data_IF_631008188648
#
_entry.id   IF_631008188648
#
_cell.length_a   1.000
_cell.length_b   1.000
_cell.length_c   1.000
_cell.angle_alpha   90.00
_cell.angle_beta   90.00
_cell.angle_gamma   90.00
#
_symmetry.space_group_name_H-M   'P 1'
#
loop_
_entity.id
_entity.type
_entity.pdbx_description
1 polymer ?
#
# COMPACT_ATOMS: atom_id res chain seq x y z
N UNK A 1 1.17 11.74 3.42
CA UNK A 1 1.82 12.04 2.15
C UNK A 1 1.57 11.44 0.89
N UNK A 2 1.18 11.75 -0.02
CA UNK A 2 0.77 11.51 -1.28
C UNK A 2 2.15 10.96 -2.30
N UNK A 3 1.92 10.19 -2.36
CA UNK A 3 3.19 9.47 -3.44
C UNK A 3 2.57 8.60 -4.92
N UNK A 4 3.21 8.11 -5.95
CA UNK A 4 2.87 7.61 -6.90
C UNK A 4 2.70 6.51 -7.03
N UNK A 5 1.50 5.78 -7.25
CA UNK A 5 1.52 4.46 -7.07
C UNK A 5 2.83 3.47 -7.91
N UNK A 6 3.03 3.92 -8.87
CA UNK A 6 3.88 3.36 -9.53
C UNK A 6 5.76 3.43 -9.01
N UNK A 7 5.67 4.20 -8.22
CA UNK A 7 6.67 4.21 -7.42
C UNK A 7 6.91 3.15 -6.42
N UNK A 8 6.08 2.20 -5.90
CA UNK A 8 6.13 1.66 -4.35
C UNK A 8 7.01 0.23 -5.15
N UNK A 9 7.81 -0.37 -4.13
CA UNK A 9 7.93 -1.34 -4.79
C UNK A 9 7.25 -2.51 -3.44
N UNK A 10 7.17 -3.62 -4.23
CA UNK A 10 6.41 -4.40 -3.48
C UNK A 10 7.59 -5.83 -3.12
N UNK A 11 7.74 -6.25 -1.71
CA UNK A 11 8.63 -7.36 -1.27
C UNK A 11 8.30 -8.32 -1.84
N UNK A 12 8.90 -9.29 -2.73
CA UNK A 12 7.96 -10.67 -3.33
C UNK A 12 8.10 -11.56 -2.01
N UNK A 13 9.16 -10.88 -1.09
CA UNK A 13 9.18 -11.98 -0.14
C UNK A 13 7.64 -11.74 1.13
N UNK A 14 7.96 -10.73 1.36
CA UNK A 14 6.44 -10.31 2.43
C UNK A 14 5.15 -10.36 1.96
N UNK A 15 4.91 -10.32 0.18
CA UNK A 15 3.26 -10.24 0.13
C UNK A 15 3.17 -11.26 -0.72
N UNK A 16 2.49 -12.62 -0.72
CA UNK A 16 2.49 -13.35 -1.43
C UNK A 16 1.20 -13.01 -2.61
N UNK A 17 1.07 -13.65 -3.33
CA UNK A 17 0.00 -13.16 -4.58
C UNK A 17 -1.39 -13.31 -3.90
N UNK A 18 -1.87 -14.38 -3.01
CA UNK A 18 -3.41 -14.05 -3.02
C UNK A 18 -3.88 -13.50 -1.77
N UNK A 19 -4.54 -12.36 -2.52
CA UNK A 19 -5.11 -11.48 -1.26
C UNK A 19 -6.49 -11.38 -1.45
N UNK A 20 -7.23 -12.66 -2.00
CA UNK A 20 -8.14 -12.79 -1.61
C UNK A 20 -9.55 -11.45 -1.75
N UNK A 21 -10.74 -11.57 -1.63
CA UNK A 21 -11.65 -10.82 -2.28
C UNK A 21 -11.17 -9.47 -1.96
N UNK A 22 -11.19 -8.94 -3.15
CA UNK A 22 -11.36 -6.98 -2.44
C UNK A 22 -12.38 -6.24 -2.91
N UNK A 23 -12.80 -6.76 -3.88
CA UNK A 23 -14.05 -6.03 -4.38
C UNK A 23 -14.78 -5.18 -3.57
N UNK A 24 -15.50 -5.51 -2.27
CA UNK A 24 -15.73 -4.76 -1.45
C UNK A 24 -15.15 -3.68 -0.80
N UNK A 25 -13.45 -3.82 -0.75
CA UNK A 25 -12.96 -2.77 -0.31
C UNK A 25 -12.64 -2.27 -1.29
N UNK A 26 -12.56 -2.35 -2.94
CA UNK A 26 -12.43 -1.45 -3.71
C UNK A 26 -13.55 -0.68 -4.03
N UNK A 27 -14.93 -0.86 -3.37
CA UNK A 27 -16.18 -0.30 -3.82
C UNK A 27 -16.22 0.97 -2.83
N UNK A 28 -15.80 0.23 -1.47
CA UNK A 28 -15.26 1.66 -0.22
C UNK A 28 -14.79 2.42 -0.75
N UNK A 29 -13.01 2.43 -1.20
CA UNK A 29 -12.60 2.69 -1.84
C UNK A 29 -12.99 4.27 -3.01
N UNK A 30 -13.66 3.33 -3.72
CA UNK A 30 -14.02 4.63 -4.41
C UNK A 30 -15.23 5.26 -4.37
N UNK A 31 -15.71 5.08 -3.17
CA UNK A 31 -16.54 5.73 -2.67
C UNK A 31 -16.27 6.79 -1.64
N UNK A 32 -15.05 6.36 -0.82
CA UNK A 32 -15.05 7.30 0.48
C UNK A 32 -13.23 7.83 -0.07
N UNK A 33 -12.57 6.91 -0.58
CA UNK A 33 -11.41 7.15 -0.95
C UNK A 33 -10.46 6.23 -0.08
N UNK A 34 -9.10 6.78 0.52
CA UNK A 34 -8.74 5.75 1.08
C UNK A 34 -8.33 6.11 2.45
N UNK A 35 -9.15 5.39 3.62
CA UNK A 35 -9.75 5.57 5.03
C UNK A 35 -8.27 5.64 5.57
N UNK A 36 -7.43 5.07 5.62
CA UNK A 36 -5.86 4.95 6.16
C UNK A 36 -4.65 4.57 4.58
N UNK A 37 -3.84 5.14 5.49
CA UNK A 37 -2.52 5.30 4.20
C UNK A 37 -1.99 3.93 4.34
N UNK A 38 -1.53 3.67 3.36
CA UNK A 38 -0.43 2.54 3.29
C UNK A 38 0.42 3.19 3.91
N UNK A 39 1.58 1.84 3.98
CA UNK A 39 2.68 2.11 4.87
C UNK A 39 3.85 1.50 4.05
N UNK A 40 5.14 2.19 3.72
CA UNK A 40 6.40 2.21 3.05
C UNK A 40 7.38 2.69 4.33
N UNK A 41 8.31 2.55 3.59
CA UNK A 41 9.77 2.36 4.40
C UNK A 41 10.37 3.54 3.33
N UNK A 42 11.23 3.86 3.96
CA UNK A 42 12.66 4.91 3.09
C UNK A 42 13.03 4.69 1.64
N UNK A 43 13.02 3.63 1.41
CA UNK A 43 13.15 3.50 -0.15
C UNK A 43 11.76 3.28 -0.66
N UNK A 44 10.60 3.20 -0.47
CA UNK A 44 9.24 3.11 -0.77
C UNK A 44 9.17 1.41 -1.20
N UNK A 45 9.71 0.75 -0.39
CA UNK A 45 9.21 -0.56 -0.08
C UNK A 45 7.89 -1.04 0.95
N UNK A 46 7.21 -1.25 -0.07
CA UNK A 46 5.44 -1.63 0.81
C UNK A 46 5.50 -2.27 2.60
N UNK A 47 5.61 -2.06 3.55
CA UNK A 47 5.29 -2.58 4.57
C UNK A 47 4.01 -3.03 4.89
N UNK A 48 3.14 -2.70 5.13
CA UNK A 48 1.38 -2.87 5.16
C UNK A 48 0.41 -2.07 3.94
N UNK A 49 -0.47 -2.75 3.71
CA UNK A 49 -1.57 -2.13 3.01
C UNK A 49 -1.84 -2.58 1.76
N UNK A 50 -1.27 -4.23 1.38
CA UNK A 50 -0.88 -4.57 0.51
C UNK A 50 -2.13 -4.53 -0.37
N UNK A 51 -3.30 -5.02 0.31
CA UNK A 51 -4.45 -5.23 -0.24
C UNK A 51 -5.14 -3.71 -0.92
N UNK A 52 -4.69 -2.56 0.19
CA UNK A 52 -4.98 -1.33 -0.44
C UNK A 52 -4.21 -0.83 -1.72
N UNK A 53 -3.01 -1.19 -1.77
CA UNK A 53 -2.39 -1.04 -3.03
C UNK A 53 -3.07 -1.64 -4.22
N UNK A 54 -3.18 -2.84 -3.90
CA UNK A 54 -3.83 -3.55 -5.51
C UNK A 54 -5.10 -3.23 -5.39
N UNK A 55 -5.88 -2.78 -4.79
CA UNK A 55 -7.00 -2.21 -5.29
C UNK A 55 -6.98 -0.74 -5.73
N UNK A 56 -6.47 0.17 -5.15
CA UNK A 56 -6.07 1.17 -5.79
C UNK A 56 -5.37 1.07 -7.35
N UNK A 57 -4.68 0.37 -7.43
CA UNK A 57 -4.16 -0.02 -8.78
C UNK A 57 -4.87 -0.64 -9.91
N UNK A 58 -6.03 -1.61 -9.47
CA UNK A 58 -7.43 -1.95 -10.03
C UNK A 58 -8.42 -0.72 -10.42
N UNK A 59 -8.40 0.10 -9.72
CA UNK A 59 -9.01 1.51 -9.55
C UNK A 59 -8.90 2.40 -10.77
N UNK A 60 -7.19 2.13 -10.91
CA UNK A 60 -6.74 3.14 -11.79
C UNK A 60 -6.28 4.66 -11.01
N UNK A 61 -5.80 4.14 -9.90
CA UNK A 61 -5.54 5.40 -8.99
C UNK A 61 -4.12 5.79 -9.62
N UNK A 62 -3.34 7.18 -9.50
CA UNK A 62 -2.05 7.38 -10.02
C UNK A 62 -1.57 7.90 -8.80
N UNK A 63 -2.23 8.45 -7.88
CA UNK A 63 -1.66 8.65 -6.46
C UNK A 63 -2.42 7.79 -5.02
N UNK A 64 -1.51 7.43 -4.25
CA UNK A 64 -2.31 7.14 -2.95
C UNK A 64 -1.59 7.56 -1.68
N UNK A 65 -2.22 7.80 -0.81
CA UNK A 65 -1.49 8.38 0.35
C UNK A 65 -0.96 7.26 1.57
N UNK A 66 0.50 7.78 1.79
CA UNK A 66 1.13 6.77 2.55
C UNK A 66 1.87 7.50 3.47
N UNK A 67 2.77 6.54 4.67
CA UNK A 67 3.22 6.90 5.82
C UNK A 67 4.57 6.54 5.49
N UNK A 68 5.51 7.09 5.72
CA UNK A 68 6.91 6.61 5.96
C UNK A 68 7.22 6.07 7.27
N UNK A 69 8.01 4.90 7.11
CA UNK A 69 8.76 4.47 8.31
C UNK A 69 9.38 4.10 8.52
N UNK A 70 10.76 4.43 9.39
CA UNK A 70 11.75 4.00 9.53
C UNK A 70 12.23 2.37 10.25
N UNK A 71 12.15 1.50 9.44
CA UNK A 71 11.70 0.37 10.13
C UNK A 71 13.06 -0.39 10.48
N UNK A 72 14.30 0.63 10.18
CA UNK A 72 15.79 -0.24 10.35
C UNK A 72 15.71 0.17 11.77
N UNK A 73 15.39 1.27 12.47
CA UNK A 73 15.44 1.11 13.93
C UNK A 73 15.04 0.03 14.72
N UNK A 74 14.05 -0.53 13.88
CA UNK A 74 13.45 -1.77 14.91
C UNK A 74 13.91 -3.04 14.51
N UNK A 75 14.66 -2.93 13.80
CA UNK A 75 15.60 -4.21 13.33
C UNK A 75 16.83 -4.32 13.79
N UNK A 76 17.48 -3.22 14.57
CA UNK A 76 18.86 -2.60 15.34
C UNK A 76 18.50 -3.77 16.66
N UNK A 77 17.61 -4.19 17.12
CA UNK A 77 17.34 -4.63 18.60
C UNK A 77 18.31 -5.94 18.57
#
# INVERSE_FOLDING_TARGET
MKIRIDEIKIPKKRFRKEIGEISVLMKSMSKYGLLQPIIIDKSYNLIAGYRRYIAAKKLGWQIIDATIVDIKDKLSR
#
